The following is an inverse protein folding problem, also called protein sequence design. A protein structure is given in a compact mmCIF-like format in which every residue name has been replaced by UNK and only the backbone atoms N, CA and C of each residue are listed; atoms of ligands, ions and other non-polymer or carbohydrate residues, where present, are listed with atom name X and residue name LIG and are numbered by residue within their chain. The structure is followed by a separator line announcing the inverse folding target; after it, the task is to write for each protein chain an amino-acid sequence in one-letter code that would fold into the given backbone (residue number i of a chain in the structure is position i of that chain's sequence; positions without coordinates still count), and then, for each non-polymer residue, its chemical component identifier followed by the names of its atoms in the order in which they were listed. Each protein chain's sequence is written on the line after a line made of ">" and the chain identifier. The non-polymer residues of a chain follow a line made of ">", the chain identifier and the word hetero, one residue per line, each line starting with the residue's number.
data_IF_497009320442
#
_entry.id   IF_497009320442
#
_cell.length_a   1.000
_cell.length_b   1.000
_cell.length_c   1.000
_cell.angle_alpha   90.00
_cell.angle_beta   90.00
_cell.angle_gamma   90.00
#
_symmetry.space_group_name_H-M   'P 1'
#
loop_
_entity.id
_entity.type
_entity.pdbx_description
1 polymer ?
#
# COMPACT_ATOMS: atom_id res chain seq x y z
N UNK A 1 -6.79 -18.49 -26.25
CA UNK A 1 -7.67 -17.73 -25.56
C UNK A 1 -8.69 -18.34 -24.74
N UNK A 2 -9.01 -18.00 -23.27
CA UNK A 2 -9.62 -18.32 -22.56
C UNK A 2 -11.03 -17.59 -22.56
N UNK A 3 -12.12 -18.48 -22.38
CA UNK A 3 -13.57 -17.51 -22.49
C UNK A 3 -14.02 -17.69 -21.17
N UNK A 4 -14.52 -16.86 -20.29
CA UNK A 4 -14.25 -15.63 -19.84
C UNK A 4 -12.55 -15.49 -20.52
N UNK A 5 -12.06 -14.35 -20.42
CA UNK A 5 -10.54 -14.29 -20.47
C UNK A 5 -10.35 -13.91 -18.99
N UNK A 6 -9.03 -14.26 -18.37
CA UNK A 6 -8.79 -14.12 -17.25
C UNK A 6 -8.19 -13.37 -16.86
N UNK A 7 -8.52 -12.54 -15.54
CA UNK A 7 -8.42 -11.12 -15.26
C UNK A 7 -6.54 -11.62 -15.11
N UNK A 8 -6.29 -9.97 -15.16
CA UNK A 8 -4.62 -9.82 -14.49
C UNK A 8 -4.64 -8.86 -13.88
N UNK A 9 -3.56 -8.84 -12.42
CA UNK A 9 -3.44 -7.96 -11.64
C UNK A 9 -1.79 -7.08 -12.31
N UNK A 10 -1.71 -6.57 -12.27
CA UNK A 10 -0.51 -5.26 -11.92
C UNK A 10 -0.59 -4.89 -10.43
N UNK A 11 1.15 -4.27 -9.94
CA UNK A 11 1.51 -3.31 -9.18
C UNK A 11 2.10 -2.36 -10.13
N UNK A 12 1.96 -1.01 -10.37
CA UNK A 12 2.80 -0.04 -10.65
C UNK A 12 3.76 0.68 -9.68
N UNK A 13 4.84 0.56 -9.56
CA UNK A 13 5.69 0.78 -8.10
C UNK A 13 7.10 1.12 -8.47
N UNK A 14 7.50 1.91 -9.24
CA UNK A 14 8.43 2.61 -9.02
C UNK A 14 8.60 4.43 -9.51
N UNK A 15 8.35 5.08 -8.43
CA UNK A 15 8.06 6.56 -8.53
C UNK A 15 9.76 6.88 -8.50
N UNK A 16 9.75 7.68 -8.80
CA UNK A 16 11.27 8.76 -8.33
C UNK A 16 11.43 8.93 -6.83
N UNK A 17 12.74 8.96 -6.46
CA UNK A 17 12.49 8.58 -4.62
C UNK A 17 11.46 7.57 -4.45
N UNK A 18 11.22 6.56 -4.81
CA UNK A 18 9.78 5.72 -3.60
C UNK A 18 10.64 5.71 -2.33
N UNK A 19 9.71 5.07 -1.79
CA UNK A 19 9.48 4.79 -0.31
C UNK A 19 10.75 5.71 0.60
N UNK A 20 9.90 7.09 0.48
CA UNK A 20 10.72 8.32 1.11
C UNK A 20 10.44 7.95 2.60
N UNK A 21 9.74 6.91 3.27
CA UNK A 21 9.84 7.24 4.86
C UNK A 21 10.56 5.32 5.04
N UNK A 22 11.03 4.11 4.28
CA UNK A 22 11.14 3.35 4.47
C UNK A 22 12.66 3.24 3.68
N UNK A 23 13.39 2.23 4.37
CA UNK A 23 14.89 1.86 3.44
C UNK A 23 14.99 0.79 3.02
N UNK A 24 13.88 -0.16 3.29
CA UNK A 24 13.52 -1.65 2.62
C UNK A 24 13.91 -1.73 1.11
N UNK A 25 12.87 -0.50 0.76
CA UNK A 25 12.31 -0.67 -0.85
C UNK A 25 13.01 0.29 -1.84
N UNK A 26 14.20 0.82 -1.42
CA UNK A 26 14.53 2.28 -2.07
C UNK A 26 14.21 2.34 -3.80
N UNK A 27 13.52 2.95 -4.65
CA UNK A 27 13.27 2.45 -5.74
C UNK A 27 14.87 3.13 -6.49
N UNK A 28 14.58 2.36 -7.84
CA UNK A 28 15.71 2.94 -8.81
C UNK A 28 16.01 4.36 -9.61
N UNK A 29 14.48 4.68 -10.05
CA UNK A 29 14.53 5.99 -10.16
C UNK A 29 14.95 7.14 -9.47
N UNK A 30 15.67 7.99 -9.51
CA UNK A 30 15.93 9.30 -8.36
C UNK A 30 15.73 10.81 -9.35
N UNK A 31 15.33 11.24 -8.06
CA UNK A 31 15.38 12.79 -8.28
C UNK A 31 16.92 13.23 -8.78
N UNK A 32 17.63 12.95 -7.97
CA UNK A 32 19.04 13.47 -8.27
C UNK A 32 20.19 12.07 -8.26
N UNK A 33 20.48 11.64 -8.87
CA UNK A 33 21.79 10.21 -8.11
C UNK A 33 23.07 10.86 -8.06
N UNK A 34 23.03 10.00 -6.52
CA UNK A 34 24.81 10.18 -6.43
C UNK A 34 25.73 9.77 -7.42
N UNK A 35 26.52 10.03 -6.91
CA UNK A 35 27.87 9.49 -7.82
C UNK A 35 27.93 8.20 -8.07
N UNK A 36 27.68 7.21 -6.78
CA UNK A 36 27.50 5.81 -7.05
C UNK A 36 26.11 5.56 -7.30
N UNK A 37 25.67 5.97 -8.00
CA UNK A 37 24.19 5.29 -8.71
C UNK A 37 23.01 5.49 -7.87
N UNK A 38 23.25 5.88 -6.35
CA UNK A 38 22.14 5.90 -5.74
C UNK A 38 21.09 7.40 -5.42
N UNK A 39 20.08 7.35 -5.06
CA UNK A 39 18.99 8.88 -4.47
C UNK A 39 19.77 9.29 -3.80
N UNK A 40 20.06 10.32 -4.17
CA UNK A 40 20.04 11.43 -2.93
C UNK A 40 18.50 12.63 -2.60
N UNK A 41 18.25 11.49 -1.79
CA UNK A 41 16.63 12.00 -1.12
C UNK A 41 16.93 13.67 -0.82
N UNK A 42 18.15 14.08 -0.71
CA UNK A 42 18.32 15.38 0.50
C UNK A 42 18.26 16.28 -0.78
N UNK A 43 18.85 16.22 -1.77
CA UNK A 43 18.93 17.05 -3.01
C UNK A 43 17.14 17.93 -3.22
N UNK A 44 17.50 19.01 -2.98
CA UNK A 44 16.06 19.81 -3.29
C UNK A 44 16.28 20.19 -5.04
N UNK A 45 14.89 20.50 -5.64
CA UNK A 45 14.20 20.73 -6.84
C UNK A 45 13.02 20.19 -6.95
N UNK A 46 12.86 20.02 -8.46
CA UNK A 46 11.27 19.88 -8.98
C UNK A 46 11.17 18.21 -9.42
N UNK A 47 12.62 17.76 -9.25
CA UNK A 47 12.69 16.68 -9.92
C UNK A 47 12.22 16.22 -11.25
N UNK A 48 12.89 17.52 -12.10
CA UNK A 48 12.28 17.16 -13.41
C UNK A 48 12.60 16.04 -14.11
N UNK A 49 14.28 15.40 -14.08
CA UNK A 49 14.55 14.81 -14.34
C UNK A 49 14.27 13.20 -14.51
N UNK A 50 14.21 13.00 -12.73
CA UNK A 50 13.90 11.76 -12.31
C UNK A 50 12.60 11.49 -12.68
N UNK A 51 11.32 12.79 -13.18
CA UNK A 51 10.08 12.42 -13.69
C UNK A 51 9.69 11.82 -14.62
N UNK A 52 10.80 13.00 -15.80
CA UNK A 52 10.95 12.78 -17.13
C UNK A 52 11.57 11.06 -17.50
N UNK A 53 12.33 10.63 -16.53
CA UNK A 53 12.71 9.46 -16.56
C UNK A 53 11.44 8.26 -16.68
N UNK A 54 11.39 8.19 -15.46
CA UNK A 54 10.15 7.56 -15.00
C UNK A 54 8.77 7.68 -16.39
N UNK A 55 8.19 8.67 -16.52
CA UNK A 55 7.37 9.04 -17.63
C UNK A 55 8.07 8.18 -18.92
N UNK A 56 8.98 8.24 -19.28
CA UNK A 56 9.35 7.95 -20.76
C UNK A 56 9.89 6.67 -20.92
N UNK A 57 11.14 6.02 -19.78
CA UNK A 57 11.06 5.03 -19.74
C UNK A 57 10.69 3.54 -19.04
N UNK A 58 9.54 4.39 -17.75
CA UNK A 58 8.73 3.27 -17.16
C UNK A 58 7.45 3.51 -17.52
N UNK A 59 6.29 4.07 -17.58
CA UNK A 59 5.14 4.12 -17.82
C UNK A 59 4.52 4.42 -18.56
N UNK A 60 5.16 4.71 -19.74
CA UNK A 60 5.01 5.07 -21.40
C UNK A 60 4.89 3.59 -21.97
N UNK A 61 5.87 2.94 -21.77
CA UNK A 61 6.41 1.83 -21.74
C UNK A 61 5.34 0.73 -21.55
N UNK A 62 4.79 1.03 -20.55
CA UNK A 62 3.41 0.03 -19.57
C UNK A 62 2.32 0.26 -20.35
N UNK A 63 1.77 1.94 -20.56
CA UNK A 63 0.44 2.40 -21.86
C UNK A 63 0.73 1.71 -23.15
N UNK A 64 2.05 1.60 -23.61
CA UNK A 64 2.18 0.96 -24.65
C UNK A 64 2.15 -0.49 -24.97
N UNK A 65 2.43 -1.60 -23.90
CA UNK A 65 2.15 -2.64 -23.62
C UNK A 65 0.23 -2.97 -23.11
N UNK A 66 0.08 -1.87 -22.34
CA UNK A 66 -1.59 -2.16 -21.98
C UNK A 66 -2.15 -1.71 -23.39
N UNK A 67 -2.30 -1.10 -24.41
CA UNK A 67 -2.96 -0.23 -25.44
C UNK A 67 -2.84 -1.67 -26.21
N UNK A 68 -1.87 -2.70 -26.49
CA UNK A 68 -1.79 -4.28 -27.32
C UNK A 68 -2.91 -5.05 -26.56
N UNK A 69 -3.35 -4.90 -24.93
CA UNK A 69 -4.26 -5.95 -24.62
C UNK A 69 -5.81 -5.10 -24.08
N UNK A 70 -5.69 -4.33 -24.42
CA UNK A 70 -7.09 -3.26 -23.93
C UNK A 70 -7.86 -3.70 -25.04
N UNK A 71 -9.21 -4.41 -24.19
CA UNK A 71 -10.20 -4.74 -24.82
C UNK A 71 -10.13 -6.44 -24.49
N UNK A 72 -9.26 -6.85 -24.71
CA UNK A 72 -8.33 -8.45 -25.09
C UNK A 72 -9.03 -9.20 -23.88
N UNK A 73 -8.10 -8.54 -22.21
CA UNK A 73 -8.22 -9.09 -21.08
C UNK A 73 -8.42 -7.93 -19.97
N UNK A 74 -8.92 -8.59 -18.91
CA UNK A 74 -9.57 -7.49 -18.11
C UNK A 74 -8.14 -7.39 -17.10
N UNK A 75 -7.63 -6.13 -16.99
CA UNK A 75 -6.15 -5.41 -16.43
C UNK A 75 -6.76 -4.41 -14.89
N UNK A 76 -6.61 -5.33 -13.87
CA UNK A 76 -6.40 -4.02 -12.71
C UNK A 76 -5.19 -3.84 -12.28
N UNK A 77 -4.36 -2.10 -12.19
CA UNK A 77 -3.90 -2.08 -11.67
C UNK A 77 -3.86 -1.11 -10.16
N UNK A 78 -2.96 -1.53 -9.56
CA UNK A 78 -2.66 -0.82 -8.36
C UNK A 78 -1.81 0.03 -8.19
N UNK A 79 -1.42 1.63 -8.42
CA UNK A 79 -0.72 2.34 -8.65
C UNK A 79 -0.05 2.73 -7.94
N UNK A 80 1.24 2.68 -6.91
CA UNK A 80 2.05 3.15 -6.33
C UNK A 80 2.03 3.50 -5.04
N UNK A 81 1.81 1.84 -4.62
CA UNK A 81 2.28 1.90 -2.94
C UNK A 81 3.24 2.94 -2.08
N UNK A 82 2.94 3.07 -1.09
CA UNK A 82 3.32 3.89 0.14
C UNK A 82 4.17 5.25 -0.28
N UNK A 83 3.32 5.70 -1.78
CA UNK A 83 3.12 6.97 -2.40
C UNK A 83 2.85 8.31 -1.66
N UNK A 84 1.57 8.57 -2.21
CA UNK A 84 0.55 9.62 -1.69
C UNK A 84 0.51 9.62 -0.16
N UNK A 85 0.01 8.47 0.31
CA UNK A 85 0.00 8.42 1.78
C UNK A 85 1.06 9.10 2.75
N UNK A 86 2.10 9.17 2.52
CA UNK A 86 3.35 9.84 2.85
C UNK A 86 3.48 10.89 2.95
N UNK A 87 2.74 11.68 2.04
CA UNK A 87 2.25 13.35 2.03
C UNK A 87 1.44 13.62 2.84
N UNK A 88 0.60 12.95 3.14
CA UNK A 88 -0.01 13.57 3.88
C UNK A 88 0.18 13.60 5.64
N UNK A 89 0.99 12.43 6.33
CA UNK A 89 1.65 11.84 7.26
C UNK A 89 3.28 12.02 8.00
N UNK A 90 4.13 12.06 6.76
CA UNK A 90 5.16 12.09 6.78
C UNK A 90 6.34 12.73 6.30
N UNK A 91 5.46 13.97 6.13
CA UNK A 91 6.62 15.04 5.67
C UNK A 91 7.25 15.54 6.51
N UNK A 92 7.34 15.36 7.90
CA UNK A 92 8.31 15.71 9.08
C UNK A 92 9.24 15.14 8.79
N UNK A 93 9.70 13.69 7.72
CA UNK A 93 10.62 13.60 7.64
C UNK A 93 11.13 14.24 6.57
N UNK A 94 13.04 14.61 6.31
CA UNK A 94 13.35 14.97 5.58
C UNK A 94 13.40 14.37 4.24
N UNK A 95 13.57 13.32 4.07
CA UNK A 95 13.45 12.60 2.40
C UNK A 95 11.82 12.79 1.86
N UNK A 96 10.74 12.68 3.11
CA UNK A 96 9.31 12.50 2.57
C UNK A 96 8.58 14.58 2.11
N UNK A 97 9.21 15.00 3.17
CA UNK A 97 8.84 16.58 2.88
C UNK A 97 10.24 17.03 1.88
N UNK A 98 11.02 16.24 1.67
CA UNK A 98 11.69 17.36 0.44
C UNK A 98 10.91 17.36 -0.99
N UNK A 99 11.10 19.09 -1.29
CA UNK A 99 10.27 19.45 -2.29
C UNK A 99 10.23 18.77 -3.31
N UNK A 100 11.80 18.12 -3.89
CA UNK A 100 11.61 17.10 -5.06
C UNK A 100 10.51 15.31 -4.83
N UNK A 101 10.95 15.16 -3.48
CA UNK A 101 10.16 13.97 -3.83
C UNK A 101 8.74 14.58 -3.59
N UNK A 102 8.14 15.63 -3.03
CA UNK A 102 6.54 16.06 -2.93
C UNK A 102 6.75 16.16 -4.39
N UNK A 103 7.56 16.46 -5.02
CA UNK A 103 6.70 16.87 -6.75
C UNK A 103 7.43 15.71 -7.22
N UNK A 104 7.83 15.01 -7.39
CA UNK A 104 7.88 13.37 -7.61
C UNK A 104 6.40 12.66 -7.54
N UNK A 105 5.95 12.71 -6.54
CA UNK A 105 5.23 11.84 -6.10
C UNK A 105 4.02 12.43 -7.09
N UNK A 106 3.39 13.96 -6.82
CA UNK A 106 2.61 14.47 -6.94
C UNK A 106 2.25 14.56 -9.11
N UNK A 107 3.57 14.75 -9.37
CA UNK A 107 3.71 14.60 -10.47
C UNK A 107 3.45 13.35 -11.45
N UNK A 108 4.53 12.00 -10.91
CA UNK A 108 4.34 10.67 -11.30
C UNK A 108 3.37 10.11 -11.91
N UNK A 109 2.47 10.15 -10.27
CA UNK A 109 1.16 9.62 -9.98
C UNK A 109 -0.04 10.00 -10.79
N UNK A 110 -0.07 11.44 -10.92
CA UNK A 110 -0.78 12.58 -11.82
C UNK A 110 -0.47 11.91 -12.80
N UNK A 111 0.63 11.86 -13.83
CA UNK A 111 1.56 11.30 -15.06
C UNK A 111 0.43 9.74 -15.21
N UNK A 112 1.02 9.05 -14.45
CA UNK A 112 0.06 7.38 -14.68
C UNK A 112 -0.64 7.27 -14.50
N UNK A 113 -1.58 7.75 -14.17
CA UNK A 113 -2.88 7.92 -13.85
C UNK A 113 -3.87 8.11 -14.99
N UNK A 114 -3.07 9.64 -15.38
CA UNK A 114 -3.93 10.29 -16.71
C UNK A 114 -3.55 9.42 -17.94
N UNK A 115 -1.62 9.01 -18.08
CA UNK A 115 -1.54 8.76 -18.99
C UNK A 115 -1.99 7.62 -19.61
N UNK A 116 -2.29 6.43 -18.34
CA UNK A 116 -3.08 5.14 -18.55
C UNK A 116 -5.16 5.28 -18.94
N UNK A 117 -5.63 5.85 -18.60
CA UNK A 117 -6.44 6.53 -18.47
C UNK A 117 -7.16 6.98 -19.50
N UNK A 118 -6.52 7.87 -20.20
CA UNK A 118 -6.50 8.41 -21.85
C UNK A 118 -6.09 7.64 -22.67
N UNK A 119 -5.35 6.43 -22.63
CA UNK A 119 -5.19 5.48 -24.00
C UNK A 119 -5.67 3.89 -23.71
N UNK A 120 -6.41 3.71 -22.27
CA UNK A 120 -7.07 2.77 -22.52
C UNK A 120 -8.46 2.68 -21.90
N UNK A 121 -9.27 1.95 -22.13
CA UNK A 121 -10.51 1.69 -21.51
C UNK A 121 -11.17 0.56 -20.69
N UNK A 122 -10.40 -0.51 -20.72
CA UNK A 122 -11.01 -1.53 -20.54
C UNK A 122 -9.63 -1.98 -19.04
N UNK A 123 -8.63 -1.10 -18.29
CA UNK A 123 -8.28 -0.96 -17.43
C UNK A 123 -8.45 -0.47 -16.31
N UNK A 124 -9.17 -0.87 -15.29
CA UNK A 124 -9.20 -0.77 -13.78
C UNK A 124 -8.15 -0.34 -12.88
N UNK A 125 -7.81 0.84 -12.12
CA UNK A 125 -6.91 1.42 -11.66
C UNK A 125 -7.01 2.06 -10.12
N UNK A 126 -6.77 1.44 -9.30
CA UNK A 126 -7.09 1.26 -7.79
C UNK A 126 -5.46 2.09 -7.49
N UNK A 127 -5.72 3.55 -6.62
CA UNK A 127 -4.70 3.90 -6.03
C UNK A 127 -4.50 3.68 -4.69
N UNK A 128 -3.13 3.33 -4.75
CA UNK A 128 -2.94 3.13 -2.99
C UNK A 128 -3.49 4.38 -2.38
N UNK A 129 -3.81 3.51 -1.03
CA UNK A 129 -4.19 4.35 0.10
C UNK A 129 -3.57 4.06 1.76
N UNK A 130 -2.70 3.39 1.36
CA UNK A 130 -2.14 2.84 2.70
C UNK A 130 -3.18 2.26 3.31
N UNK A 131 -3.66 2.37 5.02
CA UNK A 131 -4.42 1.28 5.40
C UNK A 131 -4.89 1.95 6.54
N UNK A 132 -6.05 1.62 7.63
CA UNK A 132 -6.92 1.83 8.02
C UNK A 132 -5.75 2.51 9.57
N UNK A 133 -5.05 1.67 10.08
CA UNK A 133 -4.29 2.22 11.34
C UNK A 133 -2.72 3.71 10.63
N UNK A 134 -3.14 4.43 9.55
CA UNK A 134 -2.17 4.83 8.48
C UNK A 134 -3.48 6.62 8.41
N UNK A 135 -4.42 6.27 7.76
CA UNK A 135 -4.81 7.27 6.63
C UNK A 135 -6.32 7.51 7.33
N UNK A 136 -6.79 6.42 8.69
CA UNK A 136 -7.92 6.27 9.37
C UNK A 136 -8.29 7.75 10.06
N UNK A 137 -7.41 8.18 11.04
CA UNK A 137 -7.21 9.48 11.71
C UNK A 137 -8.11 10.41 10.58
N UNK A 138 -9.10 11.27 10.84
CA UNK A 138 -10.08 11.59 10.32
C UNK A 138 -9.06 13.10 9.66
N UNK A 139 -8.53 14.06 10.37
CA UNK A 139 -7.33 14.69 9.11
C UNK A 139 -6.35 13.85 8.40
N UNK A 140 -5.88 12.96 8.54
CA UNK A 140 -5.16 12.20 7.67
C UNK A 140 -5.80 12.36 6.28
N UNK A 141 -7.24 11.46 6.69
CA UNK A 141 -7.81 11.35 5.59
C UNK A 141 -8.17 12.28 4.44
N UNK A 142 -8.90 13.41 5.70
CA UNK A 142 -9.26 15.03 4.64
C UNK A 142 -7.78 15.24 4.03
N UNK A 143 -6.70 15.43 4.48
CA UNK A 143 -5.82 15.64 3.71
C UNK A 143 -5.26 15.21 2.65
N UNK A 144 -5.55 13.50 2.70
CA UNK A 144 -5.21 12.78 1.15
C UNK A 144 -6.63 12.91 0.43
N UNK A 145 -7.58 13.19 0.88
CA UNK A 145 -8.94 13.88 -0.01
C UNK A 145 -8.43 15.21 -1.16
N UNK A 146 -8.24 15.91 -0.27
CA UNK A 146 -7.62 16.85 -1.11
C UNK A 146 -6.80 16.77 -2.16
N UNK A 147 -5.46 15.72 -1.25
CA UNK A 147 -4.04 16.02 -2.25
C UNK A 147 -5.04 15.10 -3.55
N UNK A 148 -5.65 13.89 -3.57
CA UNK A 148 -6.74 13.28 -4.95
C UNK A 148 -7.22 14.78 -5.28
N UNK A 149 -7.76 15.25 -4.82
CA UNK A 149 -8.29 16.68 -5.20
C UNK A 149 -7.08 17.88 -6.19
N UNK A 150 -6.32 17.70 -5.80
CA UNK A 150 -5.46 18.46 -6.17
C UNK A 150 -4.69 17.77 -7.64
N UNK A 151 -4.11 16.64 -7.61
CA UNK A 151 -4.01 15.55 -8.58
C UNK A 151 -5.17 15.74 -9.89
N UNK A 152 -6.36 15.86 -9.91
CA UNK A 152 -7.31 15.61 -10.61
C UNK A 152 -7.19 14.42 -11.86
N UNK A 153 -7.10 13.43 -10.29
CA UNK A 153 -6.95 11.99 -11.43
C UNK A 153 -8.39 11.20 -11.06
N UNK A 154 -9.44 11.63 -10.24
CA UNK A 154 -10.71 10.90 -10.06
C UNK A 154 -11.31 10.38 -10.87
N UNK A 155 -11.39 10.84 -11.77
CA UNK A 155 -12.11 10.24 -13.74
C UNK A 155 -11.42 9.45 -14.02
N UNK A 156 -10.47 9.14 -14.14
CA UNK A 156 -9.73 7.96 -13.95
C UNK A 156 -9.67 6.43 -12.93
N UNK A 157 -9.61 7.28 -12.09
CA UNK A 157 -9.44 6.21 -10.98
C UNK A 157 -10.91 4.91 -10.74
N UNK A 158 -11.03 3.79 -10.94
CA UNK A 158 -11.98 3.00 -10.05
C UNK A 158 -12.20 3.09 -8.53
N UNK A 159 -11.32 3.52 -7.96
CA UNK A 159 -11.37 3.90 -6.64
C UNK A 159 -9.82 3.65 -6.29
N UNK A 160 -9.46 2.80 -5.14
CA UNK A 160 -8.30 2.71 -4.25
C UNK A 160 -7.94 1.21 -3.61
N UNK A 161 -6.66 0.70 -3.08
CA UNK A 161 -5.95 -0.37 -2.71
C UNK A 161 -6.11 0.48 -1.32
N UNK A 162 -5.99 -0.72 0.06
CA UNK A 162 -5.88 -0.39 1.01
C UNK A 162 -5.21 -2.01 1.48
N UNK A 163 -4.04 -2.01 2.78
CA UNK A 163 -3.36 -2.83 3.23
C UNK A 163 -2.59 -3.28 2.14
N UNK A 164 -2.10 -2.77 1.56
CA UNK A 164 -1.21 -3.42 0.60
C UNK A 164 0.15 -3.70 1.06
N UNK A 165 0.63 -4.66 0.93
CA UNK A 165 1.74 -5.55 1.80
C UNK A 165 1.56 -4.93 3.75
N UNK A 166 0.28 -4.97 3.81
CA UNK A 166 0.11 -4.35 5.15
C UNK A 166 -0.91 -5.82 6.41
N UNK A 167 -0.75 -5.63 7.70
CA UNK A 167 -1.03 -6.73 8.25
C UNK A 167 -2.40 -6.04 9.18
N UNK A 168 -2.93 -4.74 8.78
CA UNK A 168 -4.22 -4.43 9.28
C UNK A 168 -5.41 -5.56 9.51
N UNK A 169 -6.01 -5.65 10.46
CA UNK A 169 -7.18 -7.22 10.31
C UNK A 169 -8.59 -6.32 9.56
N UNK A 170 -8.73 -7.69 8.61
CA UNK A 170 -9.64 -7.28 7.86
C UNK A 170 -11.09 -6.70 8.48
N UNK A 171 -11.52 -7.24 9.99
CA UNK A 171 -12.43 -7.12 10.64
C UNK A 171 -14.01 -7.18 10.40
N UNK A 172 -14.86 -6.06 10.38
CA UNK A 172 -15.92 -5.93 10.24
C UNK A 172 -16.45 -4.59 9.90
N UNK A 173 -16.89 -4.49 9.66
CA UNK A 173 -18.02 -2.84 9.08
C UNK A 173 -18.86 -2.43 10.18
N UNK A 174 -18.97 -1.74 10.44
CA UNK A 174 -19.83 -1.30 11.84
C UNK A 174 -20.88 -0.57 11.20
N UNK A 175 -21.77 -0.08 11.83
CA UNK A 175 -23.42 0.71 11.37
C UNK A 175 -23.37 2.27 11.25
N UNK A 176 -22.36 2.39 11.37
CA UNK A 176 -22.22 4.14 11.13
C UNK A 176 -20.03 4.26 11.48
N UNK A 177 -20.02 5.43 10.71
CA UNK A 177 -18.87 6.34 10.73
C UNK A 177 -17.50 6.25 12.13
N UNK A 178 -18.44 6.42 13.22
CA UNK A 178 -18.08 7.32 14.86
C UNK A 178 -18.08 5.93 15.87
N UNK A 179 -19.00 4.58 15.13
CA UNK A 179 -19.43 3.61 16.05
C UNK A 179 -18.46 3.69 17.26
N UNK A 180 -17.05 3.52 17.31
CA UNK A 180 -16.46 2.56 17.80
C UNK A 180 -15.45 3.24 18.60
N UNK A 181 -15.25 4.92 18.23
CA UNK A 181 -14.67 5.91 18.41
C UNK A 181 -14.57 6.10 20.00
N UNK A 182 -13.22 6.29 20.55
CA UNK A 182 -13.19 6.39 21.94
C UNK A 182 -13.88 5.37 22.82
N UNK A 183 -13.06 4.15 22.29
CA UNK A 183 -13.34 2.94 23.28
C UNK A 183 -15.12 2.64 23.02
N UNK A 184 -15.83 2.90 22.14
CA UNK A 184 -17.27 2.97 22.38
C UNK A 184 -17.96 1.46 21.76
N UNK A 185 -18.71 1.09 22.32
CA UNK A 185 -19.17 -0.36 21.70
C UNK A 185 -18.27 -1.32 21.86
N UNK A 186 -17.13 -1.81 23.25
CA UNK A 186 -15.99 -2.35 22.83
C UNK A 186 -16.82 -4.21 22.60
N UNK A 187 -18.02 -4.41 23.36
CA UNK A 187 -18.55 -5.93 22.99
C UNK A 187 -18.71 -5.79 21.71
N UNK A 188 -18.87 -4.95 20.61
CA UNK A 188 -19.08 -4.93 19.15
C UNK A 188 -18.19 -5.78 18.37
N UNK A 189 -17.96 -6.72 17.71
CA UNK A 189 -17.07 -7.72 16.96
C UNK A 189 -16.81 -6.30 15.85
N UNK A 190 -17.40 -5.29 15.48
CA UNK A 190 -16.79 -4.35 14.24
C UNK A 190 -15.99 -3.50 15.40
N UNK A 191 -15.76 -3.45 16.61
CA UNK A 191 -15.38 -2.54 17.22
C UNK A 191 -13.59 -3.41 18.20
N UNK A 192 -13.62 -4.57 17.92
CA UNK A 192 -12.36 -5.31 17.82
C UNK A 192 -11.29 -4.87 16.84
N UNK A 193 -9.89 -4.45 18.26
CA UNK A 193 -8.97 -3.48 18.14
C UNK A 193 -8.09 -3.69 18.26
N UNK A 194 -7.63 -5.07 17.90
CA UNK A 194 -5.87 -5.29 19.05
C UNK A 194 -4.83 -4.03 18.69
N UNK A 195 -5.31 -2.64 17.81
CA UNK A 195 -4.07 -1.67 17.63
C UNK A 195 -4.41 -0.22 18.83
N UNK A 196 -5.69 -0.22 19.33
CA UNK A 196 -5.96 0.19 20.20
C UNK A 196 -6.15 1.85 19.72
N UNK A 197 -6.69 1.81 18.24
CA UNK A 197 -6.56 2.80 16.99
C UNK A 197 -7.55 3.72 18.24
N UNK A 198 -9.01 3.10 18.39
CA UNK A 198 -10.21 3.62 18.80
C UNK A 198 -9.93 4.94 19.70
N UNK A 199 -8.88 4.25 20.79
CA UNK A 199 -8.64 5.35 22.26
C UNK A 199 -7.76 6.25 21.42
N UNK A 200 -6.81 6.29 20.50
CA UNK A 200 -6.27 7.71 19.94
C UNK A 200 -6.88 8.30 18.75
N UNK A 201 -8.49 7.99 18.79
CA UNK A 201 -9.63 9.15 18.42
C UNK A 201 -9.39 8.27 16.37
N UNK A 202 -8.74 7.16 16.06
CA UNK A 202 -9.41 6.73 15.03
C UNK A 202 -10.44 6.09 14.88
N UNK A 203 -11.56 5.98 14.12
CA UNK A 203 -12.59 5.14 13.52
C UNK A 203 -12.29 4.07 12.84
N UNK A 204 -10.79 4.15 11.97
CA UNK A 204 -10.89 3.38 11.20
C UNK A 204 -9.94 1.67 11.64
N UNK A 205 -10.41 1.41 12.95
CA UNK A 205 -9.74 0.40 13.65
C UNK A 205 -9.39 -1.22 12.30
N UNK A 206 -10.27 -1.65 11.42
CA UNK A 206 -9.92 -2.56 11.01
C UNK A 206 -10.31 -1.85 9.17
N UNK A 207 -9.87 -2.66 8.52
CA UNK A 207 -9.90 -2.29 7.07
C UNK A 207 -11.70 -2.45 6.24
N UNK A 208 -12.03 -3.21 6.68
CA UNK A 208 -13.35 -2.60 6.64
C UNK A 208 -13.97 -1.37 6.82
N UNK A 209 -13.81 -0.98 7.97
CA UNK A 209 -14.03 0.45 7.98
C UNK A 209 -13.37 1.27 7.40
N UNK A 210 -12.17 1.22 7.67
CA UNK A 210 -10.99 1.93 6.62
C UNK A 210 -11.67 2.70 4.86
N UNK A 211 -12.25 1.16 4.53
CA UNK A 211 -12.36 1.11 2.75
C UNK A 211 -14.12 2.14 3.50
N UNK A 212 -15.11 1.45 3.95
CA UNK A 212 -16.15 2.36 4.59
C UNK A 212 -15.91 3.97 4.78
N UNK A 213 -15.24 4.24 5.47
CA UNK A 213 -14.63 5.84 5.79
C UNK A 213 -14.04 6.17 4.07
N UNK A 214 -13.09 5.66 3.29
CA UNK A 214 -12.39 6.06 2.43
C UNK A 214 -13.18 6.72 1.22
N UNK A 215 -14.43 5.80 1.17
CA UNK A 215 -15.32 5.43 0.09
C UNK A 215 -16.18 7.12 0.17
N UNK A 216 -16.83 6.74 1.45
CA UNK A 216 -17.72 8.04 2.23
C UNK A 216 -16.95 9.23 1.60
N UNK A 217 -15.37 9.49 2.72
CA UNK A 217 -14.82 10.61 2.38
C UNK A 217 -14.12 10.82 1.20
N UNK A 218 -14.49 10.65 0.17
CA UNK A 218 -14.01 10.66 -1.15
C UNK A 218 -15.20 11.52 -2.06
N UNK A 219 -15.89 10.24 -2.25
CA UNK A 219 -17.55 11.23 -2.77
C UNK A 219 -18.08 12.26 -1.88
N UNK A 220 -17.89 12.01 -0.65
CA UNK A 220 -18.20 13.64 -0.12
C UNK A 220 -17.36 14.63 -0.91
N UNK A 221 -15.96 14.56 -0.95
CA UNK A 221 -15.01 15.43 -1.19
C UNK A 221 -14.49 15.46 -2.47
N UNK A 222 -14.97 15.29 -3.59
CA UNK A 222 -15.22 14.88 -4.49
C UNK A 222 -16.33 14.80 -5.43
N UNK A 223 -16.75 15.40 -6.16
CA UNK A 223 -17.87 15.96 -6.95
C UNK A 223 -18.09 14.57 -7.99
N UNK A 224 -19.35 13.78 -7.83
CA UNK A 224 -19.66 12.83 -8.95
C UNK A 224 -18.45 11.61 -8.88
N UNK A 225 -17.21 11.47 -8.14
CA UNK A 225 -16.18 10.38 -7.70
C UNK A 225 -16.81 9.73 -6.85
N UNK A 226 -17.46 8.27 -6.96
CA UNK A 226 -17.94 7.23 -6.04
C UNK A 226 -16.93 6.02 -6.25
N UNK A 227 -15.95 5.91 -5.20
CA UNK A 227 -14.53 4.98 -5.37
C UNK A 227 -15.12 3.65 -4.70
N UNK A 228 -14.68 2.89 -5.64
CA UNK A 228 -14.84 1.38 -5.39
C UNK A 228 -13.06 1.27 -4.40
N UNK A 229 -13.04 0.14 -3.40
CA UNK A 229 -12.09 -0.45 -2.61
C UNK A 229 -11.40 -1.51 -3.32
N UNK A 230 -10.38 -2.25 -2.92
CA UNK A 230 -9.66 -3.10 -2.90
C UNK A 230 -9.13 -3.45 -2.02
N UNK A 231 -8.91 -4.65 -1.15
CA UNK A 231 -7.88 -4.65 -0.32
C UNK A 231 -7.12 -6.04 -0.08
N UNK A 232 -6.15 -5.85 0.09
CA UNK A 232 -4.62 -6.82 -0.06
C UNK A 232 -5.24 -7.80 1.57
N UNK A 233 -5.35 -9.01 1.56
CA UNK A 233 -5.67 -10.03 2.28
C UNK A 233 -4.56 -10.80 2.72
N UNK A 234 -3.13 -10.56 1.82
CA UNK A 234 -2.46 -11.78 1.85
C UNK A 234 -1.92 -12.17 3.26
N UNK A 235 -1.45 -11.46 4.15
CA UNK A 235 -1.00 -11.87 5.21
C UNK A 235 -1.65 -11.12 6.43
N UNK A 236 -3.16 -10.60 6.43
CA UNK A 236 -3.39 -9.78 7.74
C UNK A 236 -4.47 -11.47 8.36
N UNK A 237 -4.38 -12.79 8.05
CA UNK A 237 -5.05 -13.42 8.76
C UNK A 237 -4.80 -13.50 10.34
N UNK A 238 -4.20 -13.15 10.51
CA UNK A 238 -3.96 -12.92 12.31
C UNK A 238 -4.01 -11.42 12.46
N UNK A 239 -4.76 -11.08 13.73
CA UNK A 239 -4.87 -9.36 13.88
C UNK A 239 -4.07 -8.88 15.20
N UNK A 240 -3.90 -9.64 15.73
CA UNK A 240 -2.73 -9.20 17.41
C UNK A 240 -1.69 -9.75 17.39
N UNK A 241 -0.89 -10.00 16.03
CA UNK A 241 0.47 -10.58 16.19
C UNK A 241 1.40 -9.50 16.62
N UNK A 242 1.03 -8.13 16.35
CA UNK A 242 1.86 -7.06 16.26
C UNK A 242 1.89 -6.61 17.85
N UNK A 243 2.92 -6.45 18.34
CA UNK A 243 3.07 -5.16 19.55
C UNK A 243 2.83 -3.80 19.13
N UNK A 244 3.43 -3.40 18.54
CA UNK A 244 3.44 -2.08 17.49
C UNK A 244 2.74 -2.63 16.06
N UNK A 245 1.80 -1.78 16.24
CA UNK A 245 0.73 -1.56 14.61
C UNK A 245 1.61 -0.93 13.86
N UNK A 246 2.55 0.07 14.17
CA UNK A 246 3.47 0.66 13.02
C UNK A 246 4.25 -0.32 12.58
N UNK A 247 5.00 -1.29 13.14
CA UNK A 247 5.39 -2.24 12.51
C UNK A 247 5.03 -2.75 11.25
N UNK A 248 5.84 -3.22 10.24
CA UNK A 248 5.52 -3.49 8.75
C UNK A 248 6.29 -4.76 8.44
N UNK A 249 7.26 -4.67 8.77
CA UNK A 249 8.86 -5.09 8.05
C UNK A 249 8.38 -7.00 8.58
N UNK A 250 8.23 -8.02 7.66
CA UNK A 250 8.03 -9.22 8.01
C UNK A 250 7.45 -9.73 9.35
N UNK A 251 6.28 -9.35 9.34
CA UNK A 251 5.77 -9.38 10.65
C UNK A 251 5.58 -10.96 11.13
N UNK A 252 6.08 -11.25 12.02
CA UNK A 252 6.12 -12.43 13.25
C UNK A 252 4.69 -12.97 13.92
N UNK A 253 4.23 -13.82 13.22
CA UNK A 253 3.14 -14.49 13.97
C UNK A 253 2.03 -13.98 12.99
N UNK A 254 2.19 -13.58 11.88
CA UNK A 254 0.93 -13.14 10.98
C UNK A 254 0.85 -14.39 10.06
N UNK A 255 -0.58 -14.49 9.40
CA UNK A 255 -0.90 -15.46 9.26
C UNK A 255 -1.32 -14.98 7.50
N UNK A 256 -1.72 -15.92 6.75
CA UNK A 256 -2.09 -15.90 5.24
C UNK A 256 -3.71 -15.44 5.66
N UNK A 257 -4.52 -13.76 5.36
CA UNK A 257 -6.07 -14.01 5.61
C UNK A 257 -6.77 -14.66 4.49
N UNK A 258 -7.73 -13.82 4.11
CA UNK A 258 -9.08 -14.46 3.25
C UNK A 258 -8.47 -14.39 2.20
N UNK A 259 -8.50 -15.72 1.25
CA UNK A 259 -8.46 -16.19 -0.21
C UNK A 259 -8.99 -14.99 -1.14
N UNK A 260 -8.04 -14.41 -1.94
CA UNK A 260 -8.81 -13.62 -3.36
C UNK A 260 -10.26 -13.97 -3.49
N UNK A 261 -11.43 -12.87 -3.37
CA UNK A 261 -12.58 -13.05 -3.77
C UNK A 261 -13.19 -11.95 -4.02
N UNK A 262 -14.54 -12.23 -4.65
CA UNK A 262 -15.39 -10.68 -5.00
C UNK A 262 -16.51 -11.20 -3.67
N UNK A 263 -16.52 -12.20 -3.27
CA UNK A 263 -17.83 -12.04 -1.64
C UNK A 263 -17.53 -11.25 -0.66
N UNK A 264 -17.48 -9.96 -1.35
CA UNK A 264 -16.68 -9.07 -0.11
C UNK A 264 -17.92 -8.76 0.74
N UNK A 265 -17.73 -7.78 2.10
CA UNK A 265 -18.54 -7.38 2.67
C UNK A 265 -19.43 -6.56 2.70
N UNK A 266 -19.14 -5.70 1.80
CA UNK A 266 -20.62 -5.32 0.93
C UNK A 266 -19.79 -4.46 0.02
N UNK A 267 -20.31 -5.41 -1.48
CA UNK A 267 -19.75 -5.18 -2.66
C UNK A 267 -19.94 -3.37 -3.40
N UNK A 268 -20.78 -3.50 -2.70
CA UNK A 268 -21.17 -1.46 -3.23
C UNK A 268 -20.10 -0.47 -2.81
N UNK A 269 -19.52 -0.63 -1.66
CA UNK A 269 -17.63 -0.15 -1.67
C UNK A 269 -16.62 -0.56 -1.64
N UNK A 270 -16.84 -2.65 -1.68
CA UNK A 270 -15.11 -3.09 -1.98
C UNK A 270 -15.38 -4.35 -3.20
N UNK A 271 -15.20 -4.09 -3.86
CA UNK A 271 -15.20 -4.59 -5.63
C UNK A 271 -14.26 -5.70 -5.46
N UNK A 272 -12.79 -6.59 -3.88
CA UNK A 272 -12.39 -7.60 -4.05
C UNK A 272 -11.70 -7.57 -3.10
N UNK A 273 -11.37 -8.78 -2.30
CA UNK A 273 -10.15 -8.90 -1.86
C UNK A 273 -8.64 -9.50 -2.63
N UNK A 274 -7.46 -9.25 -2.55
CA UNK A 274 -6.86 -9.72 -3.15
C UNK A 274 -5.25 -10.07 -2.22
N UNK A 275 -4.62 -10.99 -2.76
CA UNK A 275 -3.24 -11.07 -2.24
C UNK A 275 -2.27 -10.23 -3.27
N UNK A 276 -2.14 -9.10 -2.67
CA UNK A 276 -1.33 -7.94 -3.56
C UNK A 276 0.14 -8.55 -3.08
N UNK A 277 0.45 -7.98 -2.23
CA UNK A 277 1.89 -8.59 -1.56
C UNK A 277 1.94 -9.96 -1.86
N UNK A 278 2.44 -10.55 -2.39
CA UNK A 278 2.84 -12.03 -2.77
C UNK A 278 3.67 -12.83 -0.63
N UNK A 279 2.53 -13.55 -0.54
CA UNK A 279 3.12 -14.20 0.72
C UNK A 279 4.47 -14.82 0.39
N UNK A 280 5.10 -14.74 1.45
CA UNK A 280 6.60 -15.10 1.28
C UNK A 280 7.92 -14.42 0.46
N UNK A 281 7.21 -13.25 0.33
CA UNK A 281 8.22 -12.59 -0.33
C UNK A 281 8.67 -11.67 1.05
N UNK A 282 9.95 -11.63 1.12
CA UNK A 282 10.53 -10.69 1.89
C UNK A 282 10.24 -8.87 1.61
N UNK A 283 9.66 -8.49 3.39
CA UNK A 283 9.43 -7.26 3.14
C UNK A 283 10.64 -6.16 3.34
N UNK A 284 11.77 -7.18 3.80
CA UNK A 284 13.20 -6.35 4.02
C UNK A 284 13.87 -7.43 4.72
N UNK A 285 15.35 -6.94 4.59
CA UNK A 285 16.50 -7.78 5.26
C UNK A 285 16.34 -7.35 6.55
N UNK A 286 17.35 -8.34 7.32
CA UNK A 286 17.89 -8.65 8.40
C UNK A 286 19.11 -7.56 8.66
N UNK A 287 19.64 -6.90 9.14
CA UNK A 287 21.09 -6.20 9.41
C UNK A 287 22.21 -6.84 9.10
N UNK A 288 21.74 -8.25 9.15
CA UNK A 288 23.40 -9.69 8.65
C UNK A 288 22.05 -10.05 7.89
N UNK A 289 22.10 -10.57 5.96
CA UNK A 289 21.66 -11.49 5.11
C UNK A 289 21.72 -13.28 5.28
N UNK A 290 20.83 -13.85 4.87
CA UNK A 290 21.70 -14.82 5.24
C UNK A 290 22.68 -15.71 4.46
N UNK A 291 23.91 -14.98 3.96
CA UNK A 291 24.64 -15.01 3.21
C UNK A 291 26.19 -14.63 4.54
N UNK A 292 25.89 -13.94 5.80
CA UNK A 292 26.66 -13.29 6.68
C UNK A 292 26.91 -11.88 6.56
N UNK A 293 26.25 -11.38 5.04
CA UNK A 293 27.18 -10.33 4.59
C UNK A 293 25.92 -8.82 5.29
N UNK A 294 26.51 -8.05 5.52
CA UNK A 294 25.72 -6.68 5.91
C UNK A 294 24.45 -6.59 4.75
N UNK A 295 22.98 -6.11 5.04
CA UNK A 295 22.47 -5.58 4.31
C UNK A 295 22.53 -4.22 3.69
N UNK A 296 22.98 -4.06 2.77
CA UNK A 296 23.02 -2.53 2.25
C UNK A 296 21.93 -1.61 1.99
N UNK A 297 20.43 -2.17 2.76
CA UNK A 297 18.91 -1.48 2.95
C UNK A 297 18.20 -1.17 3.93
N UNK A 298 18.94 -2.08 4.99
CA UNK A 298 18.48 -2.37 6.46
C UNK A 298 17.76 -1.52 6.81
N UNK A 299 16.40 -1.66 6.97
CA UNK A 299 15.90 -0.43 7.63
C UNK A 299 15.40 -0.70 9.13
N UNK A 300 15.40 0.19 10.13
CA UNK A 300 15.26 -0.18 11.73
C UNK A 300 14.17 -1.13 11.48
N UNK A 301 13.02 -0.97 10.77
CA UNK A 301 11.44 -1.66 11.45
C UNK A 301 11.66 -3.11 10.95
N UNK A 302 12.49 -3.73 9.94
CA UNK A 302 12.81 -4.54 10.10
C UNK A 302 13.85 -5.83 11.28
N UNK A 303 14.21 -4.87 11.69
CA UNK A 303 14.89 -5.31 13.05
C UNK A 303 13.96 -5.13 14.36
N UNK A 304 13.04 -4.94 14.22
CA UNK A 304 12.14 -4.72 15.26
C UNK A 304 11.90 -5.88 16.27
N UNK A 305 11.40 -6.52 17.74
CA UNK A 305 11.26 -7.20 18.02
C UNK A 305 10.03 -7.98 17.11
N UNK A 306 8.70 -7.36 16.34
CA UNK A 306 8.02 -8.18 15.63
C UNK A 306 8.20 -8.38 14.38
N UNK A 307 9.61 -7.96 13.99
CA UNK A 307 10.08 -8.59 12.66
C UNK A 307 10.50 -9.72 12.60
N UNK A 308 10.38 -10.85 11.91
CA UNK A 308 11.50 -12.43 11.76
C UNK A 308 12.91 -12.10 11.43
N UNK A 309 13.33 -12.53 12.09
CA UNK A 309 14.64 -13.62 11.91
C UNK A 309 15.75 -12.19 12.59
N UNK A 310 15.60 -11.67 13.45
CA UNK A 310 15.94 -10.88 14.36
C UNK A 310 16.36 -12.03 15.94
N UNK A 311 15.27 -12.96 15.92
CA UNK A 311 15.33 -13.82 16.46
C UNK A 311 16.86 -15.13 17.08
N UNK A 312 16.67 -15.35 18.01
CA UNK A 312 17.53 -16.27 18.33
C UNK A 312 16.76 -18.14 17.80
N UNK A 313 17.59 -18.40 16.56
CA UNK A 313 17.01 -19.61 16.35
C UNK A 313 16.24 -19.36 14.67
N UNK A 314 15.70 -18.15 14.52
CA UNK A 314 15.22 -17.49 13.05
C UNK A 314 16.12 -17.35 11.75
N UNK A 315 15.67 -18.11 10.99
CA UNK A 315 16.89 -17.91 9.43
C UNK A 315 16.44 -16.55 9.19
N UNK A 316 17.76 -15.82 8.95
CA UNK A 316 17.68 -14.14 8.20
C UNK A 316 16.68 -13.67 7.75
N UNK A 317 16.30 -13.05 7.47
CA UNK A 317 15.05 -12.21 6.28
C UNK A 317 16.22 -11.54 5.18
N UNK A 318 15.84 -12.55 4.28
CA UNK A 318 16.47 -12.03 2.76
C UNK A 318 16.03 -10.36 2.35
N UNK A 319 16.53 -9.65 1.34
CA UNK A 319 16.41 -8.85 0.99
C UNK A 319 15.05 -8.35 0.52
N UNK A 320 14.49 -7.35 0.45
CA UNK A 320 13.37 -7.05 -0.04
C UNK A 320 13.04 -8.12 -1.49
N UNK A 321 11.37 -8.21 -1.75
CA UNK A 321 11.41 -9.11 -2.86
C UNK A 321 11.98 -10.66 -2.75
N UNK A 322 12.75 -10.81 -2.17
CA UNK A 322 13.35 -12.36 -1.93
C UNK A 322 12.62 -12.96 -1.70
N UNK A 323 12.61 -14.36 -1.89
CA UNK A 323 12.30 -15.64 -1.43
C UNK A 323 12.29 -15.81 0.15
N UNK A 324 11.18 -15.86 1.18
CA UNK A 324 11.70 -15.68 2.33
C UNK A 324 11.05 -16.99 3.22
N UNK A 325 11.40 -18.78 2.68
CA UNK A 325 10.70 -19.42 3.07
C UNK A 325 10.30 -20.02 4.69
N UNK A 326 11.12 -19.22 5.63
CA UNK A 326 10.53 -19.14 6.77
C UNK A 326 8.95 -18.65 7.36
N UNK A 327 8.79 -17.22 6.29
CA UNK A 327 8.00 -16.25 6.85
C UNK A 327 6.82 -17.14 5.90
N UNK A 328 6.95 -17.90 4.70
CA UNK A 328 5.56 -18.56 4.13
C UNK A 328 5.15 -19.68 5.00
N UNK A 329 6.16 -20.52 4.93
CA UNK A 329 5.48 -21.28 6.58
C UNK A 329 5.12 -21.06 7.23
N UNK A 330 5.31 -20.30 7.90
CA UNK A 330 4.68 -19.55 9.45
C UNK A 330 3.56 -18.31 8.79
N UNK A 331 3.30 -18.03 7.65
CA UNK A 331 2.18 -17.60 7.10
C UNK A 331 1.06 -18.34 7.13
N UNK A 332 1.30 -19.60 6.54
CA UNK A 332 0.74 -20.45 6.06
C UNK A 332 0.15 -21.46 7.84
N UNK A 333 0.83 -22.07 8.33
CA UNK A 333 0.38 -22.46 9.77
C UNK A 333 -0.65 -21.72 10.25
N UNK A 334 -0.18 -20.24 10.68
CA UNK A 334 -1.28 -19.36 10.95
C UNK A 334 -2.34 -18.59 10.27
N UNK A 335 -2.44 -19.68 9.10
CA UNK A 335 -3.66 -19.28 7.98
C UNK A 335 -5.41 -19.02 8.68
N UNK A 336 -5.72 -17.99 8.64
CA UNK A 336 -7.08 -17.56 8.56
C UNK A 336 -7.66 -17.46 6.98
N UNK A 337 -8.43 -18.01 6.43
CA UNK A 337 -8.78 -17.93 5.52
C UNK A 337 -10.20 -17.70 5.00
N UNK A 338 -10.91 -18.29 6.19
CA UNK A 338 -12.62 -18.02 6.02
C UNK A 338 -12.88 -17.05 7.26
#
# INVERSE_FOLDING_TARGET
>A
KKSPPELVTFIVYDLPNRDCHAKASNGEVCCTYLPDGKCDYFASGTCAAGVNEYKTEYIDKIVAVLGRYDGLVPIVLVIEPDSLPNLSTNRADPRCGNAATVAAYQQGVAYAVKAIGDHTSHVSMYLDAGHGGWLGWKNNMLDFVKTIQDLGVAAHLRGFATNVAGYQALGKMCPEYDWCLNNAHPEDECCYDPCGLTAEWDPSQNEHNYAMHLHMAMSEGIEGFEPHIIIDTGRNGVANERADCANWCNIRGAGVGLIPTTATADPEIIDAYFWLKTPGESDGCTQTLPDGTQCPRFDADCGSPDSLGSWPGEPRAPEAGAWFDYQIKMLATNAHME
#
